data_IF_446638222830
#
_entry.id   IF_446638222830
#
_cell.length_a   1.000
_cell.length_b   1.000
_cell.length_c   1.000
_cell.angle_alpha   90.00
_cell.angle_beta   90.00
_cell.angle_gamma   90.00
#
_symmetry.space_group_name_H-M   'P 1'
#
loop_
_entity.id
_entity.type
_entity.pdbx_description
1 polymer ?
#
# COMPACT_ATOMS: atom_id res chain seq x y z
N UNK A 1 -1.05 22.18 -6.05
CA UNK A 1 -1.12 20.73 -5.37
C UNK A 1 -2.27 20.15 -5.03
N UNK A 2 -2.38 18.63 -5.79
CA UNK A 2 -3.75 18.05 -5.34
C UNK A 2 -4.26 18.09 -4.71
N UNK A 3 -5.63 18.54 -3.98
CA UNK A 3 -6.78 18.68 -3.01
C UNK A 3 -6.99 17.07 -2.83
N UNK A 4 -7.06 15.55 -1.96
CA UNK A 4 -7.06 15.04 -1.73
C UNK A 4 -8.55 14.43 -1.92
N UNK A 5 -9.62 15.64 -1.45
CA UNK A 5 -10.67 14.90 -1.80
C UNK A 5 -10.92 15.55 -3.17
N UNK A 6 -10.73 16.35 -3.77
CA UNK A 6 -10.82 17.14 -4.88
C UNK A 6 -10.71 15.74 -6.15
N UNK A 7 -9.75 15.02 -5.76
CA UNK A 7 -9.18 14.04 -6.63
C UNK A 7 -9.45 12.64 -6.88
N UNK A 8 -10.46 12.55 -5.89
CA UNK A 8 -11.37 11.21 -5.41
C UNK A 8 -11.86 10.34 -6.80
N UNK A 9 -11.46 9.45 -7.28
CA UNK A 9 -12.48 8.71 -8.09
C UNK A 9 -13.67 8.36 -7.72
N UNK A 10 -14.88 8.13 -8.55
CA UNK A 10 -16.19 7.50 -8.24
C UNK A 10 -16.30 6.36 -7.62
N UNK A 11 -14.72 5.34 -7.40
CA UNK A 11 -14.97 4.03 -7.21
C UNK A 11 -13.92 4.36 -6.05
N UNK A 12 -13.74 5.35 -5.31
CA UNK A 12 -12.60 5.42 -3.63
C UNK A 12 -12.76 4.63 -2.98
N UNK A 13 -11.94 3.91 -2.48
CA UNK A 13 -12.29 2.68 -1.48
C UNK A 13 -11.25 3.50 0.08
N UNK A 14 -12.45 3.31 0.69
CA UNK A 14 -11.94 3.87 2.23
C UNK A 14 -10.92 2.79 2.53
N UNK A 15 -9.79 3.31 3.57
CA UNK A 15 -9.13 2.38 3.93
C UNK A 15 -7.94 3.37 5.09
N UNK A 16 -6.55 2.68 5.25
CA UNK A 16 -5.46 3.42 5.86
C UNK A 16 -5.20 4.73 5.73
N UNK A 17 -5.10 5.24 6.36
CA UNK A 17 -4.62 6.87 5.95
C UNK A 17 -3.32 7.05 6.78
N UNK A 18 -2.46 7.80 5.20
CA UNK A 18 -0.89 8.31 5.74
C UNK A 18 -0.63 9.61 5.09
N UNK A 19 0.06 10.09 6.02
CA UNK A 19 0.59 11.26 5.10
C UNK A 19 1.49 11.18 3.96
N UNK A 20 1.23 12.02 2.88
CA UNK A 20 2.23 11.69 1.80
C UNK A 20 3.15 12.96 1.84
N UNK A 21 4.53 13.00 1.04
CA UNK A 21 5.12 14.02 0.40
C UNK A 21 4.98 15.10 0.39
N UNK A 22 3.36 15.68 0.47
CA UNK A 22 2.91 16.71 0.37
C UNK A 22 2.33 17.23 1.68
N UNK A 23 2.95 16.30 2.63
CA UNK A 23 2.18 16.63 4.37
C UNK A 23 1.00 16.70 4.59
N UNK A 24 -0.29 16.27 3.56
CA UNK A 24 -1.48 15.68 3.45
C UNK A 24 -1.53 14.02 3.91
N UNK A 25 -2.60 14.10 4.48
CA UNK A 25 -3.29 12.53 4.93
C UNK A 25 -3.98 12.28 3.49
N UNK A 26 -3.39 11.21 2.98
CA UNK A 26 -3.93 10.41 1.44
C UNK A 26 -4.25 9.00 1.90
N UNK A 27 -5.67 8.72 1.71
CA UNK A 27 -6.36 7.43 1.80
C UNK A 27 -5.98 5.92 1.05
N UNK A 28 -5.23 4.97 1.34
CA UNK A 28 -4.60 3.96 0.38
C UNK A 28 -5.88 3.31 0.67
N UNK A 29 -6.91 2.48 -0.94
CA UNK A 29 -7.92 1.32 -0.91
C UNK A 29 -7.54 0.36 0.31
N UNK A 30 -8.28 -0.36 0.92
CA UNK A 30 -8.55 -1.45 2.06
C UNK A 30 -7.63 -2.88 0.91
N UNK A 31 -7.04 -3.71 1.14
CA UNK A 31 -7.02 -4.74 0.44
C UNK A 31 -8.33 -5.80 0.88
N UNK A 32 -8.67 -6.78 -0.20
CA UNK A 32 -9.50 -7.63 0.11
C UNK A 32 -8.86 -9.14 0.28
N UNK A 33 -9.65 -10.53 1.23
CA UNK A 33 -8.30 -11.19 1.69
C UNK A 33 -8.97 -12.48 0.10
N UNK A 34 -7.91 -12.50 -0.61
CA UNK A 34 -7.90 -13.83 -1.86
C UNK A 34 -7.22 -14.99 -1.16
N UNK A 35 -7.92 -16.26 -0.72
CA UNK A 35 -7.65 -16.79 -0.90
C UNK A 35 -7.48 -18.19 -1.89
N UNK A 36 -6.85 -19.27 -2.15
CA UNK A 36 -6.77 -19.92 -3.16
C UNK A 36 -6.13 -21.41 -2.66
N UNK A 37 -6.51 -22.62 -3.27
CA UNK A 37 -5.72 -23.79 -3.21
C UNK A 37 -4.19 -24.06 -3.25
N UNK A 38 -3.18 -24.27 -2.58
CA UNK A 38 -2.08 -24.27 -3.31
C UNK A 38 -1.67 -26.27 -2.95
N UNK A 39 -0.30 -26.38 -3.94
CA UNK A 39 -0.17 -27.50 -3.68
C UNK A 39 1.09 -27.68 -2.97
N UNK A 40 2.04 -28.26 -2.19
CA UNK A 40 2.84 -28.39 -1.15
C UNK A 40 4.15 -29.75 -2.22
N UNK A 41 5.21 -29.86 -2.24
CA UNK A 41 6.05 -30.71 -2.46
C UNK A 41 5.77 -32.13 -2.10
N UNK A 42 4.68 -32.46 -1.24
CA UNK A 42 4.38 -33.87 -1.00
C UNK A 42 3.19 -33.98 -1.95
N UNK A 43 2.52 -33.02 -2.42
CA UNK A 43 0.99 -33.09 -3.65
C UNK A 43 -0.33 -33.18 -2.76
N UNK A 44 -0.09 -32.32 -1.24
CA UNK A 44 -0.78 -31.98 -0.53
C UNK A 44 -1.55 -30.56 -0.57
N UNK A 45 -2.75 -30.50 -0.36
CA UNK A 45 -3.73 -29.41 -0.92
C UNK A 45 -3.36 -28.57 0.35
N UNK A 46 -2.71 -27.30 0.64
CA UNK A 46 -2.62 -26.35 1.20
C UNK A 46 -3.37 -25.32 1.05
N UNK A 47 -3.56 -24.32 1.50
CA UNK A 47 -4.40 -22.75 1.43
C UNK A 47 -3.48 -21.99 1.37
N UNK A 48 -3.07 -21.45 0.05
CA UNK A 48 -2.00 -20.46 -0.09
C UNK A 48 -3.10 -18.44 -0.01
N UNK A 49 -2.68 -17.50 -0.30
CA UNK A 49 -3.46 -16.31 -0.47
C UNK A 49 -3.24 -15.14 0.69
N UNK A 50 -3.35 -13.94 0.60
CA UNK A 50 -3.40 -12.84 1.52
C UNK A 50 -4.58 -12.09 1.17
N UNK A 51 -3.76 -10.46 1.59
CA UNK A 51 -4.46 -9.53 1.55
C UNK A 51 -4.00 -9.03 -0.56
N UNK A 52 -4.91 -8.59 -0.90
CA UNK A 52 -4.91 -8.45 -2.28
C UNK A 52 -5.52 -7.48 -2.35
N UNK A 53 -4.97 -6.75 -3.89
CA UNK A 53 -5.88 -5.27 -4.51
C UNK A 53 -5.96 -5.64 -5.53
N UNK A 54 -5.55 -6.91 -6.00
CA UNK A 54 -5.74 -7.48 -7.81
C UNK A 54 -4.62 -7.70 -8.53
N UNK A 55 -4.97 -8.48 -9.18
CA UNK A 55 -3.45 -9.04 -10.08
C UNK A 55 -2.67 -8.67 -10.32
N UNK A 56 -2.75 -6.75 -10.47
CA UNK A 56 -1.34 -6.01 -10.85
C UNK A 56 -0.70 -6.01 -9.58
N UNK A 57 -1.24 -6.08 -8.46
CA UNK A 57 -0.63 -5.92 -7.24
C UNK A 57 -0.09 -7.43 -6.47
N UNK A 58 -0.48 -8.36 -6.56
CA UNK A 58 -0.12 -10.00 -6.48
C UNK A 58 1.11 -9.81 -7.82
N UNK A 59 1.55 -9.38 -8.43
CA UNK A 59 2.51 -9.79 -9.70
C UNK A 59 3.63 -8.81 -9.22
N UNK A 60 3.35 -7.70 -8.42
CA UNK A 60 4.46 -6.96 -7.72
C UNK A 60 4.69 -6.79 -6.22
N UNK A 61 3.77 -7.70 -5.74
CA UNK A 61 4.07 -8.67 -4.36
C UNK A 61 5.41 -10.03 -4.58
N UNK A 62 4.86 -10.48 -5.78
CA UNK A 62 6.41 -11.62 -6.32
C UNK A 62 7.27 -11.37 -6.42
N UNK A 63 7.56 -9.94 -7.61
CA UNK A 63 8.32 -9.19 -7.86
C UNK A 63 9.21 -8.88 -6.67
N UNK A 64 8.34 -7.88 -5.67
CA UNK A 64 9.02 -7.26 -4.37
C UNK A 64 9.60 -8.99 -3.32
N UNK A 65 8.97 -10.02 -3.38
CA UNK A 65 9.58 -10.69 -2.80
C UNK A 65 11.17 -12.04 -3.50
N UNK A 66 11.08 -11.92 -4.87
CA UNK A 66 11.97 -12.25 -5.54
C UNK A 66 13.24 -11.88 -5.45
N UNK A 67 13.00 -10.06 -5.50
CA UNK A 67 13.83 -9.24 -5.02
C UNK A 67 14.65 -9.69 -3.89
N UNK A 68 16.25 -9.66 -4.01
CA UNK A 68 17.53 -9.92 -3.36
C UNK A 68 17.00 -8.90 -1.90
N UNK A 69 17.15 -9.60 -1.06
CA UNK A 69 16.99 -8.80 0.64
C UNK A 69 17.71 -7.22 0.69
N UNK A 70 19.34 -7.79 -0.40
CA UNK A 70 20.11 -6.44 -0.10
C UNK A 70 20.19 -5.41 -1.52
N UNK A 71 19.30 -6.06 -2.12
CA UNK A 71 19.13 -4.89 -3.11
C UNK A 71 17.90 -3.79 -2.54
N UNK A 72 18.44 -3.05 -1.81
CA UNK A 72 17.53 -2.31 -1.42
C UNK A 72 16.67 -0.62 -2.40
N UNK A 73 17.24 -0.67 -3.20
CA UNK A 73 17.09 0.16 -4.22
C UNK A 73 15.85 -0.78 -5.24
N UNK A 74 16.11 -1.57 -5.52
CA UNK A 74 15.25 -2.61 -6.39
C UNK A 74 14.16 -2.58 -5.53
N UNK A 75 14.15 -2.80 -4.35
CA UNK A 75 13.11 -2.85 -2.75
C UNK A 75 12.69 -1.92 -3.48
N UNK A 76 12.59 -0.92 -2.83
CA UNK A 76 12.09 0.30 -2.80
C UNK A 76 11.24 0.91 -4.54
N UNK A 77 11.79 0.60 -5.25
CA UNK A 77 11.51 0.87 -6.56
C UNK A 77 10.01 0.17 -6.61
N UNK A 78 9.73 -1.30 -6.13
CA UNK A 78 9.03 -1.83 -6.28
C UNK A 78 7.92 -1.33 -5.31
N UNK A 79 8.16 -0.98 -4.07
CA UNK A 79 7.01 -0.48 -3.06
C UNK A 79 6.86 0.87 -3.62
N UNK A 80 7.22 1.54 -4.57
CA UNK A 80 6.65 2.54 -5.12
C UNK A 80 6.23 2.29 -5.95
N UNK A 81 5.90 1.61 -6.74
CA UNK A 81 4.98 0.97 -8.11
C UNK A 81 3.95 0.42 -7.60
N UNK A 82 3.93 -0.09 -6.00
CA UNK A 82 2.96 -0.88 -5.38
C UNK A 82 2.13 0.25 -5.36
N UNK A 83 2.64 1.27 -4.39
CA UNK A 83 2.22 2.49 -3.66
C UNK A 83 1.52 3.59 -4.80
N UNK A 84 2.00 3.49 -5.88
CA UNK A 84 1.01 4.45 -7.40
C UNK A 84 0.30 3.83 -7.66
N UNK A 85 0.27 2.53 -7.43
CA UNK A 85 -0.83 1.69 -8.18
C UNK A 85 -2.26 1.54 -7.03
N UNK A 86 -1.93 1.73 -5.98
CA UNK A 86 -2.95 2.09 -4.58
C UNK A 86 -3.74 3.10 -5.14
N UNK A 87 -2.39 4.64 -5.24
CA UNK A 87 -3.40 5.96 -5.28
C UNK A 87 -3.77 5.87 -6.64
N UNK A 88 -3.79 5.94 -7.49
CA UNK A 88 -4.20 5.58 -9.00
C UNK A 88 -5.34 4.89 -8.88
N UNK A 89 -5.56 4.26 -8.46
CA UNK A 89 -6.82 3.01 -8.01
C UNK A 89 -8.09 4.20 -7.20
N UNK A 90 -7.64 5.21 -6.41
CA UNK A 90 -8.12 5.71 -5.58
C UNK A 90 -8.40 7.13 -6.22
N UNK A 91 -7.67 7.77 -6.99
CA UNK A 91 -7.60 9.24 -7.36
C UNK A 91 -7.31 9.18 -8.51
N UNK A 92 -7.49 10.46 -8.94
CA UNK A 92 -7.15 10.93 -10.90
C UNK A 92 -6.19 11.77 -10.28
N UNK A 93 -4.74 11.17 -10.34
CA UNK A 93 -3.35 11.88 -10.02
C UNK A 93 -2.63 11.46 -11.43
N UNK A 94 -1.71 12.98 -11.38
CA UNK A 94 -1.09 13.10 -12.68
C UNK A 94 0.55 12.41 -12.83
N UNK A 95 1.48 11.77 -13.38
CA UNK A 95 2.87 11.65 -12.50
C UNK A 95 3.22 12.65 -11.95
N UNK A 96 3.29 13.40 -12.25
CA UNK A 96 3.36 14.99 -11.90
C UNK A 96 3.30 14.91 -10.29
N UNK A 97 1.93 14.71 -9.90
CA UNK A 97 1.59 14.46 -8.36
C UNK A 97 2.22 13.38 -7.99
N UNK A 98 2.17 12.18 -8.60
CA UNK A 98 2.91 11.07 -7.70
C UNK A 98 4.20 11.94 -7.32
N UNK A 99 5.14 11.62 -8.39
CA UNK A 99 6.75 12.35 -7.97
C UNK A 99 6.69 13.07 -6.91
N UNK A 100 5.53 13.96 -6.72
CA UNK A 100 5.72 15.01 -5.11
C UNK A 100 4.98 14.39 -4.13
N UNK A 101 4.11 13.03 -4.18
CA UNK A 101 3.20 12.34 -3.48
C UNK A 101 4.89 11.67 -2.43
N UNK A 102 5.15 11.14 -3.52
CA UNK A 102 5.91 9.72 -3.02
C UNK A 102 7.62 10.18 -3.80
N UNK A 103 7.94 10.65 -2.30
CA UNK A 103 9.48 11.16 -2.44
C UNK A 103 10.44 10.21 -1.19
N UNK A 104 11.02 10.13 -1.44
CA UNK A 104 12.32 9.34 -0.78
C UNK A 104 13.77 10.75 -0.35
N UNK A 105 13.60 11.58 0.90
CA UNK A 105 14.41 12.27 0.61
C UNK A 105 14.87 12.74 1.98
N UNK A 106 15.96 12.50 2.53
CA UNK A 106 16.94 12.09 3.40
C UNK A 106 17.13 13.25 3.97
N UNK A 107 16.64 14.83 3.83
CA UNK A 107 16.58 15.73 4.65
C UNK A 107 15.30 16.25 5.40
N UNK A 108 14.21 15.09 5.00
CA UNK A 108 12.87 15.14 5.52
C UNK A 108 12.76 14.14 6.69
N UNK A 109 12.58 14.64 8.15
CA UNK A 109 12.66 13.59 9.05
C UNK A 109 11.88 13.11 9.45
N UNK A 110 10.33 13.07 8.64
CA UNK A 110 9.62 12.32 8.56
C UNK A 110 9.22 10.93 7.71
N UNK A 111 10.63 10.87 6.61
CA UNK A 111 10.22 10.36 5.40
C UNK A 111 10.71 9.09 5.89
N UNK A 112 11.40 8.53 6.91
CA UNK A 112 11.38 7.25 6.85
C UNK A 112 10.13 6.49 7.66
N UNK A 113 9.48 7.97 8.72
CA UNK A 113 8.09 7.24 9.39
C UNK A 113 7.06 6.91 8.19
N UNK A 114 7.06 7.64 7.02
CA UNK A 114 6.42 7.61 5.77
C UNK A 114 6.00 6.46 5.55
N UNK A 115 7.47 6.35 4.96
CA UNK A 115 7.69 4.91 4.05
C UNK A 115 7.62 3.63 4.80
N UNK A 116 7.37 3.94 6.26
CA UNK A 116 6.99 2.27 7.20
C UNK A 116 5.96 2.48 7.54
N UNK A 117 5.00 3.00 7.46
CA UNK A 117 3.48 3.52 7.33
C UNK A 117 2.87 2.87 6.06
N UNK A 118 3.44 3.42 4.98
CA UNK A 118 3.33 2.62 3.57
C UNK A 118 3.41 1.19 3.70
N UNK A 119 4.74 0.62 3.98
CA UNK A 119 5.13 -0.32 4.10
C UNK A 119 3.87 -1.44 5.13
N UNK A 120 3.69 -0.88 5.76
CA UNK A 120 2.68 -2.13 6.96
C UNK A 120 0.96 -1.69 6.08
N UNK A 121 0.81 -1.20 4.95
CA UNK A 121 -0.53 -1.02 4.70
C UNK A 121 -0.26 -2.00 3.52
N UNK A 122 1.08 -1.84 2.55
CA UNK A 122 1.44 -2.80 1.22
C UNK A 122 1.84 -4.07 1.87
N UNK A 123 1.76 -4.70 3.10
CA UNK A 123 1.70 -5.71 3.62
C UNK A 123 1.10 -6.38 4.30
N UNK A 124 -0.64 -5.92 3.90
CA UNK A 124 -1.51 -5.61 5.14
C UNK A 124 -1.42 -6.19 6.60
N UNK A 125 -0.43 -5.37 7.42
CA UNK A 125 0.11 -5.68 8.57
C UNK A 125 -0.54 -4.28 9.28
N UNK A 126 -1.42 -3.13 8.71
CA UNK A 126 -1.48 -2.13 8.77
C UNK A 126 -2.25 -2.22 10.68
N UNK A 127 -2.16 -1.20 11.53
CA UNK A 127 -2.56 -1.36 12.75
C UNK A 127 -4.22 -1.41 12.53
N UNK A 128 -5.08 -2.44 13.23
CA UNK A 128 -6.53 -1.85 12.78
C UNK A 128 -7.04 -0.69 14.18
N UNK A 129 -7.62 0.18 13.18
CA UNK A 129 -8.76 1.59 14.07
C UNK A 129 -8.48 0.94 15.62
N UNK A 130 -7.96 1.65 16.17
CA UNK A 130 -8.83 1.85 17.76
C UNK A 130 -10.00 1.60 18.04
N UNK A 131 -10.84 0.09 18.87
CA UNK A 131 -12.34 0.65 18.66
C UNK A 131 -12.58 1.58 19.50
N UNK A 132 -11.96 2.86 19.84
CA UNK A 132 -12.68 3.80 20.77
C UNK A 132 -14.25 4.07 20.69
N UNK A 133 -15.19 3.32 21.20
CA UNK A 133 -16.52 3.92 21.04
C UNK A 133 -17.49 2.80 21.43
N UNK A 134 -17.28 2.10 22.06
CA UNK A 134 -18.81 1.51 21.99
C UNK A 134 -18.59 0.80 23.74
N UNK A 135 -18.48 1.38 25.03
CA UNK A 135 -18.41 0.68 26.41
C UNK A 135 -18.64 2.46 27.36
N UNK A 136 -20.12 2.66 26.88
CA UNK A 136 -20.70 3.17 27.98
C UNK A 136 -22.13 3.37 27.92
N UNK A 137 -22.74 2.32 28.31
CA UNK A 137 -24.21 2.50 28.30
C UNK A 137 -24.41 1.17 29.84
#
# INVERSE_FOLDING_TARGET
>A
MPDEASTRRPDFSDGPKVALGDGQIWTLPRPWLRLYPTRDGDGRIGVGGGPSFGVEFEDLIDELTDCDPDDHAGRLAVQFRMTAALLLRNYDLTDRDLRRLLVVDAEDPDCRDRWAKINLVLTGRSPKPSADGSAAR
#
